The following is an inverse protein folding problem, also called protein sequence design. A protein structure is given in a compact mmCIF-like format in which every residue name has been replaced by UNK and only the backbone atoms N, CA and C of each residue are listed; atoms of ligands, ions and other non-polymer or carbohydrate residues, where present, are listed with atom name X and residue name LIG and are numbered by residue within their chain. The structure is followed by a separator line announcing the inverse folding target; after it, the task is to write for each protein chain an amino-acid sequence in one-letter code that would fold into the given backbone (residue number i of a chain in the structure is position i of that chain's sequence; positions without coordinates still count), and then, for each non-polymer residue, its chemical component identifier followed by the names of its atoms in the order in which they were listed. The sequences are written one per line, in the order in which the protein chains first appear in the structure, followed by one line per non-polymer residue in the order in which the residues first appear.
data_IF_199826526987
#
_entry.id   IF_199826526987
#
_cell.length_a   1.000
_cell.length_b   1.000
_cell.length_c   1.000
_cell.angle_alpha   90.00
_cell.angle_beta   90.00
_cell.angle_gamma   90.00
#
_symmetry.space_group_name_H-M   'P 1'
#
loop_
_entity.id
_entity.type
_entity.pdbx_description
1 polymer ?
#
# COMPACT_ATOMS: atom_id res chain seq x y z
N UNK A 1 -35.21 -59.06 -57.86
CA UNK A 1 -36.42 -59.56 -58.14
C UNK A 1 -37.06 -57.96 -57.67
N UNK A 2 -37.19 -57.47 -58.99
CA UNK A 2 -38.70 -57.01 -58.85
C UNK A 2 -38.48 -55.24 -58.81
N UNK A 3 -38.11 -54.70 -59.60
CA UNK A 3 -38.70 -53.62 -60.51
C UNK A 3 -39.78 -52.49 -60.01
N UNK A 4 -39.94 -51.55 -60.01
CA UNK A 4 -40.96 -50.17 -60.66
C UNK A 4 -40.29 -49.23 -60.23
N UNK A 5 -40.26 -48.05 -60.75
CA UNK A 5 -40.41 -47.42 -62.06
C UNK A 5 -41.66 -46.35 -62.25
N UNK A 6 -41.19 -45.29 -62.27
CA UNK A 6 -42.21 -43.81 -62.75
C UNK A 6 -42.69 -43.34 -62.00
N UNK A 7 -42.80 -41.90 -62.40
CA UNK A 7 -42.58 -41.49 -63.40
C UNK A 7 -42.52 -39.70 -63.34
N UNK A 8 -42.19 -38.54 -64.71
CA UNK A 8 -41.94 -37.47 -64.42
C UNK A 8 -43.67 -36.13 -64.44
N UNK A 9 -43.28 -35.66 -63.88
CA UNK A 9 -44.54 -34.36 -63.89
C UNK A 9 -43.74 -33.01 -63.82
N UNK A 10 -43.70 -32.44 -64.56
CA UNK A 10 -42.92 -31.03 -64.86
C UNK A 10 -44.18 -30.25 -64.24
N UNK A 11 -43.89 -29.30 -63.26
CA UNK A 11 -44.97 -27.89 -63.54
C UNK A 11 -44.41 -26.67 -62.83
N UNK A 12 -44.38 -26.21 -64.31
CA UNK A 12 -43.58 -24.48 -64.32
C UNK A 12 -44.77 -23.62 -63.80
N UNK A 13 -44.96 -23.04 -62.68
CA UNK A 13 -45.22 -21.79 -61.81
C UNK A 13 -44.06 -20.95 -61.64
N UNK A 14 -44.89 -19.68 -62.86
CA UNK A 14 -44.53 -18.41 -62.82
C UNK A 14 -44.66 -17.69 -61.45
N UNK A 15 -44.03 -17.26 -60.71
CA UNK A 15 -44.25 -16.56 -59.11
C UNK A 15 -43.62 -15.25 -59.05
N UNK A 16 -43.74 -13.91 -58.96
CA UNK A 16 -43.70 -12.43 -59.78
C UNK A 16 -42.43 -12.27 -58.39
N UNK A 17 -41.26 -11.42 -58.65
CA UNK A 17 -40.41 -10.83 -58.52
C UNK A 17 -41.21 -9.86 -57.45
N UNK A 18 -41.36 -9.97 -55.71
CA UNK A 18 -41.62 -9.38 -54.59
C UNK A 18 -40.04 -8.52 -54.14
N UNK A 19 -39.78 -7.21 -54.70
CA UNK A 19 -38.81 -6.47 -54.11
C UNK A 19 -38.79 -6.22 -52.66
N UNK A 20 -38.76 -7.34 -51.45
CA UNK A 20 -39.25 -6.75 -50.18
C UNK A 20 -37.90 -6.23 -49.41
N UNK A 21 -37.37 -4.74 -49.28
CA UNK A 21 -36.52 -3.73 -48.77
C UNK A 21 -36.33 -4.83 -47.20
N UNK A 22 -36.15 -5.13 -47.15
CA UNK A 22 -35.50 -5.71 -45.26
C UNK A 22 -34.45 -4.24 -44.89
N UNK A 23 -35.28 -3.50 -44.55
CA UNK A 23 -34.39 -2.24 -43.27
C UNK A 23 -33.24 -3.29 -42.58
N UNK A 24 -32.40 -3.04 -42.89
CA UNK A 24 -31.40 -4.23 -41.58
C UNK A 24 -31.42 -3.26 -40.55
N UNK A 25 -31.99 -3.57 -38.98
CA UNK A 25 -31.96 -3.11 -37.77
C UNK A 25 -30.75 -3.85 -37.45
N UNK A 26 -29.55 -2.88 -37.29
CA UNK A 26 -28.61 -3.16 -36.82
C UNK A 26 -28.58 -2.94 -35.38
N UNK A 27 -29.18 -4.80 -35.17
CA UNK A 27 -29.00 -4.62 -33.29
C UNK A 27 -27.29 -4.22 -33.00
N UNK A 28 -27.09 -3.51 -32.15
CA UNK A 28 -26.04 -2.99 -31.41
C UNK A 28 -25.80 -4.58 -30.61
N UNK A 29 -24.56 -5.08 -31.07
CA UNK A 29 -24.41 -6.22 -29.91
C UNK A 29 -23.76 -5.54 -28.68
N UNK A 30 -23.79 -6.14 -27.58
CA UNK A 30 -23.67 -5.84 -26.00
C UNK A 30 -22.18 -5.60 -26.58
N UNK A 31 -21.79 -4.40 -25.91
CA UNK A 31 -19.77 -4.38 -25.58
C UNK A 31 -19.92 -5.06 -25.09
N UNK A 32 -18.72 -6.42 -25.57
CA UNK A 32 -18.01 -7.20 -24.77
C UNK A 32 -17.41 -6.87 -23.21
N UNK A 33 -17.46 -7.22 -21.69
CA UNK A 33 -16.85 -7.06 -21.10
C UNK A 33 -15.34 -6.71 -21.20
N UNK A 34 -14.57 -5.35 -21.23
CA UNK A 34 -13.44 -5.34 -21.31
C UNK A 34 -12.90 -6.13 -20.12
N UNK A 35 -12.37 -7.45 -20.61
CA UNK A 35 -11.52 -8.52 -19.88
C UNK A 35 -10.05 -7.22 -19.24
N UNK A 36 -10.19 -6.57 -18.65
CA UNK A 36 -9.37 -5.83 -18.43
C UNK A 36 -9.00 -5.78 -16.91
N UNK A 37 -8.01 -6.00 -15.50
CA UNK A 37 -8.41 -6.54 -14.64
C UNK A 37 -8.66 -5.44 -14.17
N UNK A 38 -9.77 -4.80 -13.43
CA UNK A 38 -10.41 -3.41 -12.81
C UNK A 38 -10.29 -3.53 -11.55
N UNK A 39 -9.32 -4.02 -11.27
CA UNK A 39 -7.96 -4.65 -9.49
C UNK A 39 -6.54 -4.00 -9.92
N UNK A 40 -5.76 -3.30 -9.08
CA UNK A 40 -4.72 -3.14 -8.37
C UNK A 40 -4.63 -3.86 -7.27
N UNK A 41 -3.54 -5.11 -6.90
CA UNK A 41 -2.53 -5.54 -6.11
C UNK A 41 -1.64 -4.57 -5.39
N UNK A 42 -1.84 -4.07 -4.55
CA UNK A 42 -0.67 -2.94 -3.61
C UNK A 42 -0.24 -3.37 -2.20
N UNK A 43 0.89 -3.59 -2.63
CA UNK A 43 1.59 -4.17 -1.24
C UNK A 43 2.22 -2.74 -0.61
N UNK A 44 1.88 -2.16 1.01
CA UNK A 44 2.23 -0.88 0.93
C UNK A 44 2.61 -1.44 2.61
N UNK A 45 2.97 -0.67 3.33
CA UNK A 45 3.60 -0.35 4.58
C UNK A 45 2.35 -0.16 6.14
N UNK A 46 2.60 -1.15 6.58
CA UNK A 46 1.14 -0.97 7.78
C UNK A 46 0.84 0.34 8.28
N UNK A 47 1.86 1.04 8.49
CA UNK A 47 1.70 2.22 8.45
C UNK A 47 0.79 3.15 8.08
N UNK A 48 0.80 2.91 6.54
CA UNK A 48 0.03 3.45 5.45
C UNK A 48 -1.69 2.98 5.65
N UNK A 49 -1.99 2.16 6.00
CA UNK A 49 -3.00 1.16 5.96
C UNK A 49 -4.59 2.15 6.20
N UNK A 50 -4.68 2.80 6.77
CA UNK A 50 -5.46 3.98 7.01
C UNK A 50 -5.97 4.68 6.28
N UNK A 51 -5.04 5.71 5.64
CA UNK A 51 -5.05 6.56 4.66
C UNK A 51 -5.15 5.97 3.16
N UNK A 52 -4.48 4.59 3.01
CA UNK A 52 -5.04 4.00 1.60
C UNK A 52 -6.12 3.19 1.55
N UNK A 53 -6.59 3.04 2.42
CA UNK A 53 -7.76 2.59 2.75
C UNK A 53 -8.95 3.56 1.80
N UNK A 54 -8.92 4.85 2.53
CA UNK A 54 -9.43 5.44 2.43
C UNK A 54 -9.51 6.35 0.49
N UNK A 55 -8.23 6.23 0.25
CA UNK A 55 -7.71 6.66 -0.95
C UNK A 55 -8.05 5.62 -1.62
N UNK A 56 -7.98 4.22 -1.48
CA UNK A 56 -8.80 3.39 -2.33
C UNK A 56 -10.23 3.37 -2.72
N UNK A 57 -10.71 3.36 -1.22
CA UNK A 57 -12.27 3.94 -2.19
C UNK A 57 -12.48 4.88 -2.64
N UNK A 58 -11.77 6.20 -2.58
CA UNK A 58 -11.79 7.45 -3.82
C UNK A 58 -11.45 7.04 -4.89
N UNK A 59 -10.55 6.56 -5.00
CA UNK A 59 -10.31 5.23 -6.11
C UNK A 59 -11.05 5.01 -6.80
N UNK A 60 -11.75 4.04 -6.55
CA UNK A 60 -12.79 2.91 -7.11
C UNK A 60 -13.79 3.57 -7.56
N UNK A 61 -14.06 4.59 -6.90
CA UNK A 61 -15.46 5.64 -6.96
C UNK A 61 -15.11 6.42 -7.88
N UNK A 62 -13.92 6.81 -8.86
CA UNK A 62 -13.40 7.71 -9.65
C UNK A 62 -13.06 7.38 -10.86
N UNK A 63 -12.19 5.74 -10.59
CA UNK A 63 -11.67 5.06 -12.08
C UNK A 63 -12.70 4.17 -11.88
N UNK A 64 -13.09 3.18 -11.50
CA UNK A 64 -14.20 2.00 -11.70
C UNK A 64 -13.32 0.90 -11.28
N UNK A 65 -11.85 1.23 -10.95
CA UNK A 65 -11.16 0.01 -10.67
C UNK A 65 -10.93 -0.15 -9.07
N UNK A 66 -10.52 -2.15 -8.73
CA UNK A 66 -10.56 -1.87 -7.24
C UNK A 66 -8.84 -1.80 -6.77
N UNK A 67 -8.58 -0.91 -5.95
CA UNK A 67 -7.07 -1.30 -5.09
C UNK A 67 -7.00 -2.44 -4.20
N UNK A 68 -6.96 -3.64 -4.05
CA UNK A 68 -6.48 -5.06 -2.89
C UNK A 68 -5.23 -4.36 -2.31
N UNK A 69 -4.84 -4.24 -1.23
CA UNK A 69 -4.26 -4.15 -0.43
C UNK A 69 -3.72 -4.95 0.75
N UNK A 70 -2.07 -5.80 0.74
CA UNK A 70 -1.48 -5.81 1.38
C UNK A 70 -0.88 -5.44 2.07
N UNK A 71 -0.95 -5.11 3.46
CA UNK A 71 -0.27 -4.28 4.39
C UNK A 71 0.91 -4.93 5.52
N UNK A 72 2.13 -4.50 5.16
CA UNK A 72 3.41 -5.02 6.23
C UNK A 72 4.15 -4.98 6.45
N UNK A 73 5.50 -5.47 6.82
CA UNK A 73 6.55 -4.45 7.07
C UNK A 73 7.40 -4.73 6.12
N UNK A 74 7.30 -3.36 5.33
CA UNK A 74 7.97 -3.15 4.29
C UNK A 74 9.13 -4.12 3.49
N UNK A 75 9.80 -4.65 4.48
CA UNK A 75 11.00 -5.51 4.45
C UNK A 75 10.26 -7.01 3.69
N UNK A 76 9.53 -7.28 4.50
CA UNK A 76 8.49 -8.62 4.59
C UNK A 76 7.86 -8.44 3.20
N UNK A 77 6.99 -7.53 2.81
CA UNK A 77 6.67 -7.09 1.48
C UNK A 77 7.61 -7.44 0.42
N UNK A 78 8.48 -6.70 0.37
CA UNK A 78 9.81 -6.58 -0.42
C UNK A 78 10.00 -8.25 -0.77
N UNK A 79 10.36 -8.81 0.62
CA UNK A 79 10.79 -10.21 0.34
C UNK A 79 9.80 -10.81 -0.52
N UNK A 80 8.33 -10.83 -0.17
CA UNK A 80 7.50 -11.54 -0.78
C UNK A 80 7.10 -11.23 -2.79
N UNK A 81 7.78 -9.88 -2.96
CA UNK A 81 7.68 -9.75 -3.99
C UNK A 81 8.58 -10.08 -4.49
N UNK A 82 10.06 -10.19 -4.20
CA UNK A 82 11.53 -11.28 -4.97
C UNK A 82 10.99 -12.58 -4.97
N UNK A 83 10.41 -12.93 -3.90
CA UNK A 83 9.69 -14.45 -3.99
C UNK A 83 8.39 -14.65 -5.17
N UNK A 84 8.15 -13.48 -6.07
CA UNK A 84 7.50 -13.97 -7.21
C UNK A 84 5.67 -13.17 -6.47
N UNK A 85 5.53 -12.94 -5.54
CA UNK A 85 4.15 -12.48 -5.02
C UNK A 85 3.52 -11.81 -6.31
N UNK A 86 1.87 -11.68 -6.44
CA UNK A 86 1.84 -10.99 -7.62
C UNK A 86 1.12 -9.53 -7.20
N UNK A 87 2.11 -8.84 -6.39
CA UNK A 87 1.82 -7.40 -6.51
C UNK A 87 1.85 -7.03 -7.64
N UNK A 88 1.65 -5.37 -8.10
CA UNK A 88 1.12 -4.36 -8.57
C UNK A 88 2.15 -2.96 -8.80
N UNK A 89 1.59 -2.78 -7.35
CA UNK A 89 2.36 -1.63 -6.82
C UNK A 89 3.18 -1.55 -5.19
N UNK A 90 3.99 -0.94 -5.09
CA UNK A 90 4.83 -0.99 -4.01
C UNK A 90 4.98 0.03 -3.31
N UNK A 91 4.39 0.33 -2.16
CA UNK A 91 4.55 1.79 -0.85
C UNK A 91 5.17 1.36 -0.11
N UNK A 92 6.60 1.33 -0.23
CA UNK A 92 7.44 1.53 1.24
C UNK A 92 7.92 2.32 2.25
N UNK A 93 7.86 2.21 3.76
CA UNK A 93 8.17 3.15 4.76
C UNK A 93 9.64 3.41 4.24
N UNK A 94 10.73 2.74 3.66
CA UNK A 94 11.87 3.62 3.67
C UNK A 94 12.30 2.75 2.31
N UNK A 95 13.72 3.49 1.90
CA UNK A 95 14.17 4.00 0.62
C UNK A 95 15.24 2.50 0.57
N UNK A 96 15.65 1.98 1.71
CA UNK A 96 16.48 0.68 1.00
C UNK A 96 15.58 -0.49 0.13
N UNK A 97 13.74 -0.72 0.87
CA UNK A 97 13.69 -1.69 0.28
C UNK A 97 13.52 -1.29 -0.84
N UNK A 98 12.99 -0.41 -1.58
CA UNK A 98 12.85 0.40 -2.69
C UNK A 98 13.84 -0.02 -3.57
N UNK A 99 15.07 0.57 -2.78
CA UNK A 99 16.16 0.54 -3.86
C UNK A 99 16.71 -1.40 -4.14
N UNK A 100 16.27 -2.28 -2.91
CA UNK A 100 16.85 -3.29 -3.52
C UNK A 100 15.60 -3.84 -4.90
N UNK A 101 14.54 -4.05 -4.60
CA UNK A 101 13.75 -4.06 -6.04
C UNK A 101 14.04 -3.40 -7.08
N UNK A 102 14.79 -2.14 -7.10
CA UNK A 102 15.12 -1.05 -8.44
C UNK A 102 16.17 -2.51 -8.81
N UNK A 103 17.87 -2.52 -7.79
CA UNK A 103 18.61 -3.32 -8.41
C UNK A 103 18.50 -4.63 -8.84
N UNK A 104 17.38 -5.28 -8.64
CA UNK A 104 17.03 -6.47 -9.00
C UNK A 104 15.75 -6.49 -10.17
N UNK A 105 15.60 -4.87 -10.55
CA UNK A 105 14.96 -4.62 -12.06
C UNK A 105 13.63 -4.65 -11.60
N UNK A 106 12.73 -5.47 -10.54
CA UNK A 106 11.35 -5.56 -9.93
C UNK A 106 10.73 -4.05 -10.06
N UNK A 107 11.59 -2.96 -10.40
CA UNK A 107 10.91 -1.82 -10.10
C UNK A 107 12.11 -0.99 -11.01
N UNK A 108 11.29 0.17 -12.11
CA UNK A 108 12.05 0.60 -13.00
C UNK A 108 12.32 2.35 -12.06
N UNK A 109 13.57 2.77 -11.80
CA UNK A 109 14.28 3.95 -11.76
C UNK A 109 13.14 4.97 -12.10
N UNK A 110 12.90 5.01 -13.49
CA UNK A 110 11.38 6.22 -13.73
C UNK A 110 10.57 6.33 -13.18
N UNK A 111 10.10 5.13 -12.82
CA UNK A 111 8.83 5.08 -12.35
C UNK A 111 8.38 5.16 -10.88
N UNK A 112 9.75 5.43 -9.81
CA UNK A 112 10.05 5.54 -8.59
C UNK A 112 9.44 6.84 -8.67
N UNK A 113 9.00 7.24 -7.10
CA UNK A 113 8.47 8.35 -6.71
C UNK A 113 8.74 8.94 -5.10
N UNK A 114 9.07 9.70 -4.54
CA UNK A 114 9.42 9.89 -3.56
C UNK A 114 7.56 10.36 -2.70
N UNK A 115 7.09 9.94 -2.41
CA UNK A 115 5.04 10.11 -1.70
C UNK A 115 5.38 10.83 -0.83
N UNK A 116 5.78 10.46 0.39
CA UNK A 116 6.01 11.02 1.51
C UNK A 116 6.75 10.89 2.87
N UNK A 117 6.31 11.50 3.89
CA UNK A 117 7.66 11.70 4.95
C UNK A 117 6.87 11.33 6.18
N UNK A 118 7.41 11.38 7.64
CA UNK A 118 6.81 10.75 8.26
C UNK A 118 7.64 11.69 9.68
N UNK A 119 7.09 11.40 11.10
CA UNK A 119 7.82 11.48 12.03
C UNK A 119 8.48 10.29 13.28
N UNK A 120 9.34 9.94 14.23
CA UNK A 120 9.28 9.19 15.13
C UNK A 120 8.22 9.85 16.02
N UNK A 121 7.50 9.01 17.47
CA UNK A 121 7.50 9.65 18.29
C UNK A 121 7.57 8.67 19.26
N UNK A 122 7.73 8.56 20.67
CA UNK A 122 7.23 7.80 21.74
C UNK A 122 6.12 8.14 22.38
N UNK A 123 5.59 6.51 21.97
CA UNK A 123 3.98 6.41 23.30
C UNK A 123 4.42 5.83 24.06
N UNK A 124 3.73 5.74 25.12
CA UNK A 124 3.02 5.43 26.61
C UNK A 124 1.32 5.31 25.95
N UNK A 125 1.20 3.83 27.24
CA UNK A 125 -0.19 4.10 27.48
C UNK A 125 -0.44 5.33 28.21
N UNK A 126 -1.95 5.61 27.45
CA UNK A 126 -2.90 6.48 27.73
C UNK A 126 -2.73 7.24 29.53
N UNK A 127 -2.93 6.57 30.07
CA UNK A 127 -3.30 6.59 31.44
C UNK A 127 -1.82 6.27 32.60
N UNK A 128 -0.53 6.00 32.00
CA UNK A 128 0.63 5.62 32.51
C UNK A 128 0.70 7.09 32.94
N UNK A 129 1.24 6.99 34.37
CA UNK A 129 1.82 8.02 34.94
C UNK A 129 3.14 8.80 35.27
N UNK A 130 4.05 7.60 34.17
CA UNK A 130 5.53 8.19 33.93
C UNK A 130 5.54 9.27 33.04
N UNK A 131 6.27 10.42 33.61
CA UNK A 131 6.63 11.45 32.89
C UNK A 131 7.75 10.97 31.87
N UNK A 132 8.05 11.36 30.73
CA UNK A 132 9.29 11.39 30.10
C UNK A 132 9.11 12.20 29.25
N UNK A 133 10.27 12.77 28.91
CA UNK A 133 10.42 14.30 28.15
C UNK A 133 11.12 14.60 26.86
N UNK A 134 11.90 13.18 26.95
CA UNK A 134 13.45 13.30 26.10
C UNK A 134 13.91 11.44 25.75
N UNK A 135 14.60 11.57 25.19
CA UNK A 135 15.36 10.31 24.60
C UNK A 135 16.12 9.72 25.87
N UNK A 136 16.77 10.39 26.95
CA UNK A 136 17.59 9.48 27.82
C UNK A 136 16.41 9.31 28.94
N UNK A 137 15.09 9.47 28.99
CA UNK A 137 13.75 8.98 29.84
C UNK A 137 13.60 7.48 29.49
N UNK A 138 13.70 7.51 28.04
CA UNK A 138 13.61 5.80 27.70
C UNK A 138 14.53 4.53 29.00
N UNK A 139 15.22 5.22 29.48
CA UNK A 139 15.85 4.43 30.45
C UNK A 139 15.01 3.87 31.68
N UNK A 140 13.57 4.78 32.04
CA UNK A 140 12.80 4.30 33.03
C UNK A 140 12.37 3.41 33.03
N UNK A 141 11.82 2.46 31.56
CA UNK A 141 11.20 1.57 31.18
C UNK A 141 11.92 0.72 30.99
N UNK A 142 11.14 -0.73 31.43
CA UNK A 142 12.02 -2.04 31.26
C UNK A 142 11.59 -2.60 29.92
N UNK A 143 10.83 -1.92 29.43
CA UNK A 143 9.58 -2.98 28.24
C UNK A 143 9.71 -1.36 27.33
N UNK A 144 10.74 -1.71 25.71
CA UNK A 144 10.26 -0.97 25.10
C UNK A 144 9.97 -1.46 23.90
N UNK A 145 8.58 -1.32 22.92
CA UNK A 145 8.06 -1.89 21.75
C UNK A 145 8.98 -1.11 20.43
N UNK A 146 9.49 -1.91 19.69
CA UNK A 146 9.97 -1.58 18.34
C UNK A 146 9.41 -2.18 17.08
N UNK A 147 8.91 -2.03 16.48
CA UNK A 147 8.97 -2.89 15.23
C UNK A 147 10.68 -2.98 15.14
N UNK A 148 10.67 -4.64 14.10
CA UNK A 148 12.50 -5.69 14.29
C UNK A 148 13.26 -4.30 14.02
N UNK A 149 14.21 -3.97 14.99
CA UNK A 149 15.36 -3.14 14.64
C UNK A 149 16.19 -3.40 13.41
N UNK A 150 16.22 -4.67 13.29
CA UNK A 150 17.45 -4.97 12.36
C UNK A 150 16.71 -4.88 10.98
N UNK A 151 15.31 -5.42 10.77
CA UNK A 151 14.70 -5.52 9.07
C UNK A 151 13.51 -4.23 8.97
N UNK A 152 12.93 -4.35 10.01
CA UNK A 152 11.72 -3.33 9.54
C UNK A 152 11.79 -1.54 9.51
N UNK A 153 11.53 -1.25 8.57
CA UNK A 153 11.40 0.22 8.46
C UNK A 153 11.44 1.11 9.56
N UNK A 154 10.49 1.38 10.29
CA UNK A 154 10.21 2.45 11.53
C UNK A 154 11.41 1.18 13.23
N UNK A 155 11.81 0.52 12.78
CA UNK A 155 12.54 0.07 13.79
C UNK A 155 13.63 0.25 13.92
N UNK A 156 14.04 -0.35 12.46
CA UNK A 156 15.45 0.41 12.19
C UNK A 156 16.02 2.11 12.17
N UNK A 157 15.01 2.82 11.89
CA UNK A 157 14.35 4.41 12.19
C UNK A 157 14.88 4.28 13.63
N UNK A 158 14.20 3.85 14.29
CA UNK A 158 14.08 3.79 15.97
C UNK A 158 15.85 3.60 16.41
N UNK A 159 16.21 2.62 16.02
CA UNK A 159 17.50 2.18 16.23
C UNK A 159 18.56 3.10 15.70
N UNK A 160 18.51 3.53 14.46
CA UNK A 160 19.68 4.75 13.91
C UNK A 160 19.72 5.77 14.77
N UNK A 161 18.33 6.47 15.09
CA UNK A 161 17.77 7.85 16.31
C UNK A 161 18.64 7.06 17.72
N UNK A 162 18.69 6.40 17.91
CA UNK A 162 18.88 6.08 19.62
C UNK A 162 20.72 5.81 19.25
N UNK A 163 20.84 5.27 18.17
CA UNK A 163 22.66 5.38 18.07
C UNK A 163 22.98 6.51 18.04
N UNK A 164 22.62 7.38 17.10
CA UNK A 164 23.01 8.77 16.76
C UNK A 164 23.22 9.66 18.11
N UNK A 165 21.89 9.28 19.30
CA UNK A 165 22.17 9.47 20.63
C UNK A 165 23.92 9.12 21.59
N UNK A 166 24.10 7.91 20.76
CA UNK A 166 24.95 7.28 21.82
C UNK A 166 23.65 6.36 23.04
N UNK A 167 22.51 5.90 22.83
CA UNK A 167 21.71 4.92 24.18
C UNK A 167 21.24 3.78 23.80
N UNK A 168 21.64 3.23 22.21
CA UNK A 168 21.12 2.01 21.60
C UNK A 168 21.39 0.95 22.75
N UNK A 169 22.92 0.82 22.93
CA UNK A 169 22.93 -0.21 23.62
C UNK A 169 23.03 -0.50 24.99
N UNK A 170 22.37 0.88 25.73
CA UNK A 170 21.70 0.68 27.32
C UNK A 170 19.95 0.19 27.08
N UNK A 171 19.61 0.57 25.69
CA UNK A 171 18.09 0.73 25.87
C UNK A 171 18.03 -0.89 25.04
N UNK A 172 18.90 -1.02 24.10
CA UNK A 172 18.57 -2.65 23.30
C UNK A 172 18.06 -3.97 24.45
N UNK A 173 18.73 -4.38 25.51
CA UNK A 173 18.27 -4.86 26.25
C UNK A 173 16.86 -5.56 26.49
N UNK A 174 16.38 -3.98 26.54
CA UNK A 174 14.90 -3.62 27.10
C UNK A 174 13.73 -3.81 25.80
N UNK A 175 14.44 -3.83 24.71
CA UNK A 175 13.92 -3.48 23.46
C UNK A 175 13.18 -5.09 23.05
N UNK A 176 11.57 -4.97 22.84
CA UNK A 176 11.01 -6.18 22.70
C UNK A 176 10.35 -5.85 21.11
N UNK A 177 10.95 -6.59 20.47
CA UNK A 177 10.56 -6.75 18.53
C UNK A 177 9.42 -7.18 18.20
N UNK A 178 8.64 -6.40 17.06
CA UNK A 178 7.45 -6.52 16.70
C UNK A 178 7.57 -6.79 15.17
N UNK A 179 7.00 -7.82 14.58
CA UNK A 179 6.59 -7.45 13.34
C UNK A 179 6.29 -6.19 12.18
N UNK A 180 5.58 -5.29 12.68
CA UNK A 180 5.71 -3.67 12.08
C UNK A 180 5.43 -3.11 13.07
N UNK A 181 5.13 -1.73 12.67
CA UNK A 181 5.24 -0.23 13.89
C UNK A 181 3.89 -0.74 14.60
N UNK A 182 2.22 -1.04 13.52
CA UNK A 182 1.32 -1.44 14.42
C UNK A 182 1.43 -1.75 15.79
N UNK A 183 1.84 -3.58 15.10
CA UNK A 183 2.38 -3.98 16.51
C UNK A 183 2.83 -3.41 17.37
N UNK A 184 4.09 -2.61 17.42
CA UNK A 184 4.42 -2.27 18.09
C UNK A 184 3.84 -1.53 19.25
N UNK A 185 2.69 -0.32 18.45
CA UNK A 185 1.80 0.86 18.83
C UNK A 185 0.45 -0.66 20.01
N UNK A 186 0.11 -1.70 19.53
CA UNK A 186 -0.14 -2.41 19.80
C UNK A 186 0.14 -2.71 21.15
N UNK A 187 1.18 -3.30 21.42
CA UNK A 187 1.41 -3.75 22.72
C UNK A 187 1.79 -2.64 23.75
N UNK A 188 2.04 -1.30 23.28
CA UNK A 188 1.76 -0.35 24.74
C UNK A 188 0.01 -0.36 24.46
N UNK A 189 -0.70 -0.19 23.71
CA UNK A 189 -2.22 -0.28 23.79
C UNK A 189 -3.19 -1.49 24.64
N UNK A 190 -2.36 -2.88 25.04
CA UNK A 190 -2.35 -3.78 25.17
C UNK A 190 -1.81 -3.90 26.82
N UNK A 191 -0.89 -3.14 27.19
CA UNK A 191 0.08 -3.40 28.50
C UNK A 191 1.26 -4.05 28.09
N UNK A 192 1.10 -4.85 26.98
CA UNK A 192 2.38 -5.86 26.81
C UNK A 192 3.80 -4.87 26.72
N UNK A 193 3.83 -3.70 26.70
CA UNK A 193 5.15 -2.95 26.81
C UNK A 193 4.67 -1.33 27.39
N UNK A 194 5.86 -1.14 27.79
CA UNK A 194 5.70 0.36 29.00
C UNK A 194 5.59 1.80 27.72
N UNK A 195 6.60 1.43 26.59
CA UNK A 195 6.70 2.28 25.57
C UNK A 195 6.82 1.71 24.19
N UNK A 196 6.80 2.49 23.36
CA UNK A 196 7.39 2.34 22.17
C UNK A 196 7.70 3.55 21.44
N UNK A 197 8.62 2.96 20.47
CA UNK A 197 8.87 4.12 18.90
C UNK A 197 8.16 3.60 17.88
N UNK A 198 6.98 4.86 17.70
CA UNK A 198 5.92 4.19 16.34
C UNK A 198 6.31 5.29 15.05
N UNK A 199 5.54 5.92 14.13
CA UNK A 199 5.42 6.80 13.33
C UNK A 199 4.55 7.86 14.17
N UNK A 200 4.61 9.18 13.81
CA UNK A 200 3.70 10.02 14.60
C UNK A 200 2.10 9.63 13.80
N UNK A 201 1.74 9.53 12.75
CA UNK A 201 1.13 9.23 12.10
C UNK A 201 -0.03 7.99 12.57
N UNK A 202 0.30 6.82 13.04
CA UNK A 202 0.39 5.76 14.27
C UNK A 202 0.12 6.02 15.28
N UNK A 203 0.38 7.06 15.87
CA UNK A 203 0.22 7.08 17.34
C UNK A 203 -1.09 8.05 17.76
N UNK A 204 -1.16 9.20 16.59
CA UNK A 204 -2.79 10.11 16.26
C UNK A 204 -3.55 9.28 16.12
N UNK A 205 -3.81 8.12 16.02
CA UNK A 205 -5.05 7.41 15.91
C UNK A 205 -5.37 6.47 17.16
N UNK A 206 -4.11 6.20 17.58
CA UNK A 206 -4.67 6.09 19.33
C UNK A 206 -5.46 6.81 20.28
N UNK A 207 -6.16 5.61 20.77
CA UNK A 207 -7.06 6.18 21.50
C UNK A 207 -6.35 4.93 23.00
N UNK A 208 -5.49 4.52 23.44
CA UNK A 208 -4.91 4.15 24.28
C UNK A 208 -3.97 4.23 24.66
N UNK A 209 -3.01 5.09 24.06
CA UNK A 209 -1.66 5.44 23.57
C UNK A 209 -1.85 6.57 23.65
N UNK A 210 -0.77 7.62 24.42
CA UNK A 210 -0.35 9.40 23.90
C UNK A 210 0.87 8.98 23.31
N UNK A 211 1.36 10.20 22.63
CA UNK A 211 2.31 10.30 22.95
C UNK A 211 3.13 10.93 23.70
N UNK A 212 4.17 10.74 24.18
CA UNK A 212 5.37 11.31 25.29
C UNK A 212 6.10 12.15 24.99
N UNK A 213 6.66 11.94 23.52
CA UNK A 213 7.25 12.88 23.34
C UNK A 213 7.66 13.03 21.72
N UNK A 214 7.57 13.92 20.37
CA UNK A 214 8.13 13.97 19.63
C UNK A 214 9.43 13.78 19.24
N UNK A 215 10.15 13.32 17.95
CA UNK A 215 11.79 13.16 18.35
C UNK A 215 11.90 14.22 17.01
N UNK A 216 12.84 15.03 17.29
CA UNK A 216 13.08 16.51 16.51
C UNK A 216 13.45 15.67 15.37
N UNK A 217 13.22 16.36 14.08
CA UNK A 217 13.31 16.16 12.88
C UNK A 217 15.26 16.49 12.06
N UNK A 218 16.04 16.91 13.07
CA UNK A 218 17.07 17.25 13.05
C UNK A 218 18.10 15.80 14.03
N UNK A 219 17.51 15.58 14.96
CA UNK A 219 17.49 14.30 15.47
C UNK A 219 17.20 13.03 14.87
N UNK A 220 16.08 12.62 13.69
CA UNK A 220 16.33 11.76 13.70
C UNK A 220 16.80 11.52 12.26
N UNK A 221 16.51 9.93 11.84
CA UNK A 221 16.90 9.95 10.14
C UNK A 221 15.85 10.18 9.64
N UNK A 222 15.94 10.59 8.08
CA UNK A 222 15.21 11.28 7.21
C UNK A 222 13.76 10.23 6.95
N UNK A 223 13.01 10.07 7.03
CA UNK A 223 11.91 9.03 6.67
C UNK A 223 11.35 9.00 5.45
N UNK A 224 11.37 8.27 4.49
CA UNK A 224 11.02 8.56 3.11
C UNK A 224 9.95 7.45 3.05
N UNK A 225 8.90 7.40 2.39
CA UNK A 225 8.30 6.59 1.47
C UNK A 225 7.84 6.61 0.44
N UNK A 226 8.90 5.68 -0.57
CA UNK A 226 8.94 5.71 -1.93
C UNK A 226 7.73 4.75 -2.34
N UNK A 227 6.93 5.21 -3.75
CA UNK A 227 5.81 4.37 -4.71
C UNK A 227 6.95 3.88 -5.70
N UNK A 228 6.52 2.56 -6.54
CA UNK A 228 6.59 2.71 -7.94
C UNK A 228 5.53 1.67 -8.32
N UNK A 229 5.34 1.40 -9.62
CA UNK A 229 4.82 0.28 -9.96
C UNK A 229 5.67 -0.87 -10.15
N UNK A 230 5.17 -2.28 -9.74
CA UNK A 230 6.20 -3.30 -9.84
C UNK A 230 6.42 -3.43 -11.76
N UNK A 231 7.74 -3.99 -12.21
CA UNK A 231 8.06 -4.13 -13.50
C UNK A 231 6.83 -5.21 -14.41
N UNK A 232 6.84 -6.39 -13.73
CA UNK A 232 5.89 -7.35 -13.66
C UNK A 232 4.50 -6.94 -14.26
N UNK A 233 4.37 -6.10 -13.57
CA UNK A 233 2.77 -5.47 -13.30
C UNK A 233 2.30 -5.25 -14.73
N UNK A 234 0.70 -5.80 -15.45
CA UNK A 234 0.30 -5.77 -16.66
C UNK A 234 -1.20 -5.35 -16.61
N UNK A 235 -1.15 -4.02 -17.61
CA UNK A 235 -1.98 -3.39 -17.69
C UNK A 235 -2.15 -1.97 -17.29
N UNK A 236 -2.53 -0.80 -17.24
CA UNK A 236 -2.40 0.66 -16.85
C UNK A 236 -2.86 1.04 -15.65
N UNK A 237 -3.38 0.26 -14.77
CA UNK A 237 -4.05 0.48 -13.45
C UNK A 237 -2.69 0.66 -12.61
N UNK A 238 -1.47 -0.05 -12.42
CA UNK A 238 -0.65 0.25 -11.41
C UNK A 238 -0.37 1.83 -11.86
N UNK A 239 0.48 2.03 -12.67
CA UNK A 239 0.72 3.22 -13.20
C UNK A 239 -0.66 4.54 -12.88
N UNK A 240 -1.83 4.07 -13.21
CA UNK A 240 -2.82 4.82 -12.66
C UNK A 240 -2.99 5.04 -11.59
N UNK A 241 -2.90 3.99 -10.50
CA UNK A 241 -2.97 4.05 -9.53
C UNK A 241 -1.97 5.15 -8.65
N UNK A 242 -0.83 4.72 -8.92
CA UNK A 242 0.58 5.35 -8.60
C UNK A 242 0.48 7.04 -8.87
N UNK A 243 -0.48 7.49 -10.34
CA UNK A 243 -1.00 8.40 -10.49
C UNK A 243 -1.55 9.00 -9.43
N UNK A 244 -2.70 8.69 -9.17
CA UNK A 244 -4.07 8.87 -8.08
C UNK A 244 -3.38 9.22 -6.84
N UNK A 245 -2.64 8.27 -6.15
CA UNK A 245 -1.58 8.88 -5.19
C UNK A 245 -0.81 9.94 -5.25
N UNK A 246 -0.84 10.62 -6.11
CA UNK A 246 0.12 11.71 -6.38
C UNK A 246 -0.43 13.10 -6.37
N UNK A 247 -1.79 12.61 -6.80
CA UNK A 247 -2.87 13.68 -7.31
C UNK A 247 -3.40 14.38 -5.77
N UNK A 248 -4.02 15.82 -6.12
CA UNK A 248 -4.34 16.58 -5.14
C UNK A 248 -5.23 16.07 -4.46
N UNK A 249 -6.41 15.20 -4.61
CA UNK A 249 -7.40 14.60 -3.89
C UNK A 249 -6.45 13.62 -2.70
N UNK A 250 -5.54 12.67 -3.40
CA UNK A 250 -4.72 11.74 -2.25
C UNK A 250 -4.04 12.39 -1.42
N UNK A 251 -3.31 13.58 -1.91
CA UNK A 251 -2.40 14.23 -0.96
C UNK A 251 -3.26 14.68 0.19
N UNK A 252 -4.78 15.42 -0.11
CA UNK A 252 -5.72 15.78 1.37
C UNK A 252 -5.75 14.62 2.43
N UNK A 253 -5.73 13.45 1.55
CA UNK A 253 -6.10 12.09 2.79
C UNK A 253 -4.51 11.89 3.41
N UNK A 254 -3.86 12.20 2.47
CA UNK A 254 -2.56 11.80 3.44
C UNK A 254 -2.06 12.73 4.31
N UNK A 255 -2.17 14.25 4.29
CA UNK A 255 -2.61 14.96 4.88
C UNK A 255 -3.09 15.23 6.46
N UNK A 256 -4.52 14.69 6.26
CA UNK A 256 -5.56 14.57 7.22
C UNK A 256 -5.17 13.22 8.02
N UNK A 257 -3.93 12.82 7.25
CA UNK A 257 -3.38 11.37 8.32
C UNK A 257 -2.43 11.55 9.04
N UNK A 258 -2.30 12.73 9.20
CA UNK A 258 -0.48 13.23 9.55
C UNK A 258 0.48 13.06 8.75
N UNK A 259 0.44 12.65 7.23
CA UNK A 259 1.42 12.65 6.39
C UNK A 259 2.02 13.68 6.02
N UNK A 260 3.63 13.73 6.22
CA UNK A 260 4.26 15.04 5.21
C UNK A 260 4.42 14.59 3.67
N UNK A 261 3.73 15.49 2.64
CA UNK A 261 3.43 15.23 1.48
C UNK A 261 4.90 15.69 0.91
N UNK A 262 5.74 14.82 0.28
CA UNK A 262 6.79 15.05 -0.59
C UNK A 262 6.40 15.73 -2.45
N UNK A 263 7.47 16.13 -2.90
CA UNK A 263 6.75 16.65 -3.91
C UNK A 263 5.42 17.32 -4.59
N UNK A 264 5.53 18.25 -4.23
CA UNK A 264 4.29 19.09 -5.03
C UNK A 264 5.00 19.90 -5.48
N UNK A 265 5.51 20.84 -6.51
CA UNK A 265 5.18 22.06 -7.00
C UNK A 265 4.42 21.61 -8.46
#
# INVERSE_FOLDING_TARGET
MSHGGFSRGRFLVRIGLGLLCLGGVRAALPAEPKAGRDQVSVFAAASLADALTEIGSAWEAASGSRALFNFGASSDLARQIRAGAPADVFVSADTAQMDRLEQEGLVRASDRHELLSNTLVVVVPHDSPTRVSGPRDLAVFRTIALADPQAVPAGVYARLWLQGLGLWDALAPRVVPTLHVRAALAAVESGNAEAAVVYRTDAMRSKRARIAFEVEPKQGPPIRYPVAPLAASRGPEAAAFVAYLRSPAARAVFVRHGFVVLGGR
#
